data_IF_384553212568
#
_entry.id   IF_384553212568
#
_cell.length_a   1.000
_cell.length_b   1.000
_cell.length_c   1.000
_cell.angle_alpha   90.00
_cell.angle_beta   90.00
_cell.angle_gamma   90.00
#
_symmetry.space_group_name_H-M   'P 1'
#
loop_
_entity.id
_entity.type
_entity.pdbx_description
1 polymer ?
#
# COMPACT_ATOMS: atom_id res chain seq x y z
N UNK A 1 8.81 17.32 -18.24
CA UNK A 1 9.38 16.39 -18.28
C UNK A 1 9.66 16.09 -16.48
N UNK A 2 9.02 15.41 -15.76
CA UNK A 2 8.94 15.51 -14.24
C UNK A 2 9.85 14.06 -14.22
N UNK A 3 10.92 14.23 -13.18
CA UNK A 3 11.44 13.32 -12.65
C UNK A 3 10.95 11.92 -12.12
N UNK A 4 11.56 10.90 -12.24
CA UNK A 4 10.88 9.73 -11.87
C UNK A 4 10.26 10.12 -10.42
N UNK A 5 11.33 10.65 -9.10
CA UNK A 5 11.23 10.69 -8.09
C UNK A 5 9.74 11.33 -7.85
N UNK A 6 9.60 12.28 -8.65
CA UNK A 6 8.41 13.66 -8.80
C UNK A 6 7.22 12.98 -9.07
N UNK A 7 7.08 12.21 -10.39
CA UNK A 7 6.07 10.98 -10.72
C UNK A 7 5.23 10.53 -9.56
N UNK A 8 6.23 9.83 -8.14
CA UNK A 8 5.77 9.06 -7.40
C UNK A 8 5.37 9.50 -6.52
N UNK A 9 5.63 10.98 -6.17
CA UNK A 9 5.40 11.81 -4.73
C UNK A 9 4.59 12.88 -5.02
N UNK A 10 4.72 13.15 -5.93
CA UNK A 10 3.78 14.68 -5.83
C UNK A 10 2.85 14.98 -7.39
N UNK A 11 2.38 13.86 -8.32
CA UNK A 11 2.32 13.84 -9.43
C UNK A 11 1.17 12.69 -9.42
N UNK A 12 0.08 13.05 -9.50
CA UNK A 12 -1.30 11.96 -9.57
C UNK A 12 -1.69 12.35 -10.95
N UNK A 13 -0.93 11.17 -12.02
CA UNK A 13 -1.57 11.45 -13.52
C UNK A 13 -2.68 10.12 -13.81
N UNK A 14 -4.51 11.07 -14.04
CA UNK A 14 -4.96 10.41 -14.38
C UNK A 14 -4.56 9.81 -15.67
N UNK A 15 -4.24 10.12 -16.75
CA UNK A 15 -3.99 9.12 -17.84
C UNK A 15 -3.26 8.04 -17.87
N UNK A 16 -2.23 8.04 -16.75
CA UNK A 16 -1.15 6.90 -16.68
C UNK A 16 -2.00 6.14 -15.64
N UNK A 17 -2.74 6.34 -14.43
CA UNK A 17 -3.80 5.16 -13.69
C UNK A 17 -4.81 4.48 -15.08
N UNK A 18 -5.35 5.71 -15.99
CA UNK A 18 -6.08 4.97 -17.30
C UNK A 18 -5.63 4.12 -18.35
N UNK A 19 -4.14 4.07 -18.48
CA UNK A 19 -3.49 3.46 -19.30
C UNK A 19 -3.58 1.92 -18.86
N UNK A 20 -2.65 2.11 -17.34
CA UNK A 20 -2.45 1.02 -16.88
C UNK A 20 -3.82 -0.10 -16.91
N UNK A 21 -5.16 0.68 -16.23
CA UNK A 21 -6.12 0.06 -15.93
C UNK A 21 -7.11 -0.57 -17.34
N UNK A 22 -6.99 0.51 -18.27
CA UNK A 22 -6.74 0.13 -19.92
C UNK A 22 -6.18 -1.19 -19.88
N UNK A 23 -5.00 -0.93 -20.28
CA UNK A 23 -3.82 -2.10 -20.60
C UNK A 23 -4.54 -3.54 -19.65
N UNK A 24 -4.29 -3.46 -18.37
CA UNK A 24 -4.90 -4.84 -17.41
C UNK A 24 -6.67 -5.50 -17.66
N UNK A 25 -7.57 -3.97 -18.05
CA UNK A 25 -9.17 -4.72 -18.46
C UNK A 25 -8.57 -5.36 -19.73
N UNK A 26 -7.94 -5.21 -20.88
CA UNK A 26 -7.72 -5.87 -22.18
C UNK A 26 -6.95 -7.22 -21.73
N UNK A 27 -6.20 -7.06 -21.08
CA UNK A 27 -5.27 -8.54 -20.73
C UNK A 27 -6.17 -9.35 -19.79
N UNK A 28 -7.05 -9.16 -19.02
CA UNK A 28 -8.13 -10.16 -18.27
C UNK A 28 -8.13 -11.80 -19.04
N UNK A 29 -8.66 -11.13 -20.02
CA UNK A 29 -9.67 -12.30 -20.97
C UNK A 29 -8.55 -12.48 -22.75
N UNK A 30 -7.80 -12.47 -22.66
CA UNK A 30 -6.87 -12.15 -23.68
C UNK A 30 -5.65 -12.84 -23.33
N UNK A 31 -4.86 -12.25 -21.69
CA UNK A 31 -3.63 -13.13 -21.44
C UNK A 31 -3.50 -13.83 -19.83
N UNK A 32 -4.61 -13.63 -19.29
CA UNK A 32 -4.21 -13.65 -17.84
C UNK A 32 -5.30 -15.04 -17.77
N UNK A 33 -6.48 -14.56 -18.33
CA UNK A 33 -7.31 -15.88 -18.44
C UNK A 33 -7.70 -16.17 -19.57
N UNK A 34 -7.26 -16.35 -20.67
CA UNK A 34 -8.00 -17.05 -22.10
C UNK A 34 -9.00 -18.28 -22.47
N UNK A 35 -9.08 -19.03 -21.54
CA UNK A 35 -9.46 -19.79 -21.14
C UNK A 35 -11.16 -19.54 -20.66
N UNK A 36 -11.07 -18.58 -19.60
CA UNK A 36 -12.39 -17.92 -19.39
C UNK A 36 -13.29 -17.76 -20.21
N UNK A 37 -14.74 -17.62 -20.35
CA UNK A 37 -15.90 -17.30 -20.59
C UNK A 37 -15.80 -15.55 -20.50
N UNK A 38 -15.92 -14.98 -21.28
CA UNK A 38 -16.36 -13.06 -21.05
C UNK A 38 -17.13 -12.78 -20.63
N UNK A 39 -17.03 -12.26 -19.29
CA UNK A 39 -18.12 -11.93 -18.55
C UNK A 39 -17.34 -11.04 -17.85
N UNK A 40 -18.01 -9.61 -17.60
CA UNK A 40 -17.39 -8.30 -16.80
C UNK A 40 -17.74 -8.06 -15.95
N UNK A 41 -19.27 -8.46 -15.62
CA UNK A 41 -19.50 -8.71 -14.03
C UNK A 41 -18.70 -9.39 -12.90
N UNK A 42 -18.15 -10.76 -13.64
CA UNK A 42 -17.07 -11.29 -12.99
C UNK A 42 -15.76 -11.70 -13.55
N UNK A 43 -15.30 -10.73 -13.77
CA UNK A 43 -13.63 -10.64 -13.36
C UNK A 43 -13.34 -10.90 -12.27
N UNK A 44 -11.88 -11.44 -12.66
CA UNK A 44 -10.89 -11.84 -11.78
C UNK A 44 -11.34 -11.26 -10.48
N UNK A 45 -11.38 -11.71 -9.03
CA UNK A 45 -11.03 -10.64 -7.63
C UNK A 45 -9.57 -10.06 -7.90
N UNK A 46 -9.86 -8.38 -7.83
CA UNK A 46 -8.57 -7.88 -7.92
C UNK A 46 -7.80 -7.07 -6.76
N UNK A 47 -6.91 -6.82 -6.55
CA UNK A 47 -6.54 -5.96 -5.14
C UNK A 47 -5.36 -5.06 -5.62
N UNK A 48 -5.78 -3.95 -5.98
CA UNK A 48 -4.71 -2.83 -6.15
C UNK A 48 -4.31 -2.12 -4.92
N UNK A 49 -2.85 -2.19 -5.34
CA UNK A 49 -2.53 -1.43 -3.99
C UNK A 49 -1.38 0.04 -4.74
N UNK A 50 -2.46 1.17 -3.67
CA UNK A 50 -2.44 2.47 -4.20
C UNK A 50 -1.08 2.78 -2.88
N UNK A 51 -0.46 4.36 -3.61
CA UNK A 51 0.66 4.55 -2.80
C UNK A 51 -0.19 5.65 -1.37
N UNK A 52 -1.50 6.16 -1.74
CA UNK A 52 -1.94 7.25 -0.68
C UNK A 52 -3.37 6.99 -0.94
N UNK A 53 -3.97 7.40 0.14
CA UNK A 53 -5.91 7.33 0.25
C UNK A 53 -6.26 7.98 -1.20
N UNK A 54 -5.63 9.24 -1.48
CA UNK A 54 -6.15 9.74 -2.36
C UNK A 54 -5.84 9.59 -3.85
N UNK A 55 -4.52 8.85 -3.95
CA UNK A 55 -4.49 8.00 -5.11
C UNK A 55 -5.72 7.17 -5.02
N UNK A 56 -5.78 5.93 -3.71
CA UNK A 56 -6.54 5.38 -4.22
C UNK A 56 -8.12 5.55 -4.28
N UNK A 57 -8.42 6.92 -3.77
CA UNK A 57 -9.60 7.22 -4.11
C UNK A 57 -9.58 7.56 -6.19
N UNK A 58 -8.65 8.68 -6.34
CA UNK A 58 -8.75 8.01 -8.33
C UNK A 58 -8.93 6.80 -8.90
N UNK A 59 -8.10 6.13 -8.25
CA UNK A 59 -8.22 4.66 -8.97
C UNK A 59 -9.24 4.14 -8.70
N UNK A 60 -10.03 4.27 -8.04
CA UNK A 60 -11.24 3.97 -7.95
C UNK A 60 -12.21 4.45 -9.01
N UNK A 61 -12.18 5.64 -9.12
CA UNK A 61 -12.78 7.03 -10.38
C UNK A 61 -12.61 6.62 -11.29
N UNK A 62 -11.11 6.10 -11.56
CA UNK A 62 -10.36 5.72 -13.20
C UNK A 62 -11.14 4.69 -13.36
N UNK A 63 -11.04 3.44 -12.39
CA UNK A 63 -11.80 2.13 -12.54
C UNK A 63 -13.03 1.97 -13.29
N UNK A 64 -13.73 2.89 -12.56
CA UNK A 64 -15.27 2.91 -12.83
C UNK A 64 -15.52 3.34 -13.80
N UNK A 65 -14.37 4.16 -14.24
CA UNK A 65 -15.17 4.85 -15.81
C UNK A 65 -14.63 4.12 -16.91
N UNK A 66 -13.09 3.47 -16.55
CA UNK A 66 -12.24 2.35 -17.68
C UNK A 66 -13.38 0.91 -18.09
N UNK A 67 -13.89 0.43 -16.62
CA UNK A 67 -15.22 -1.05 -16.63
C UNK A 67 -16.17 -0.73 -17.08
N UNK A 68 -16.67 0.39 -16.94
CA UNK A 68 -18.17 0.65 -16.66
C UNK A 68 -18.23 1.12 -18.41
N UNK A 69 -17.54 1.04 -19.41
CA UNK A 69 -17.56 0.78 -21.05
C UNK A 69 -17.82 -0.56 -21.75
N UNK A 70 -17.96 -1.77 -20.21
CA UNK A 70 -18.65 -3.05 -20.81
C UNK A 70 -19.76 -2.77 -20.34
N UNK A 71 -20.65 -2.45 -19.75
CA UNK A 71 -21.96 -2.32 -18.77
C UNK A 71 -23.12 -1.60 -19.93
N UNK A 72 -23.85 -2.13 -20.35
CA UNK A 72 -25.19 -1.51 -21.00
C UNK A 72 -25.32 0.27 -20.69
N UNK A 73 -25.48 0.65 -18.91
CA UNK A 73 -25.35 2.00 -19.36
C UNK A 73 -24.21 2.52 -18.91
N UNK A 74 -23.29 2.24 -19.42
CA UNK A 74 -21.59 2.85 -19.33
C UNK A 74 -21.27 2.79 -17.76
N UNK A 75 -22.18 2.28 -16.84
CA UNK A 75 -21.51 2.73 -15.27
C UNK A 75 -21.29 1.09 -15.02
N UNK A 76 -20.12 1.06 -14.28
CA UNK A 76 -20.22 -0.63 -13.05
C UNK A 76 -21.20 -0.42 -11.66
N UNK A 77 -21.39 -1.69 -11.72
CA UNK A 77 -22.63 -1.99 -10.82
C UNK A 77 -22.26 -0.70 -8.98
N UNK A 78 -22.56 -0.47 -7.96
CA UNK A 78 -22.40 0.49 -6.56
C UNK A 78 -21.48 -0.26 -6.30
N UNK A 79 -21.39 -1.40 -5.70
CA UNK A 79 -20.23 -2.77 -4.90
C UNK A 79 -18.98 -2.58 -6.08
N UNK A 80 -18.75 -2.83 -6.87
CA UNK A 80 -17.89 -3.04 -7.94
C UNK A 80 -16.84 -2.87 -7.78
N UNK A 81 -16.29 -1.64 -7.50
CA UNK A 81 -15.09 -1.01 -7.00
C UNK A 81 -15.10 -0.12 -6.07
N UNK A 82 -14.23 -0.70 -4.95
CA UNK A 82 -14.38 0.23 -3.91
C UNK A 82 -13.33 0.19 -2.92
N UNK A 83 -12.92 1.67 -2.52
CA UNK A 83 -11.49 1.81 -1.45
C UNK A 83 -11.86 1.20 0.35
N UNK A 84 -10.84 0.58 0.09
CA UNK A 84 -10.59 -0.25 1.30
C UNK A 84 -9.27 0.36 2.09
N UNK A 85 -9.66 1.69 3.16
CA UNK A 85 -8.13 2.13 3.94
C UNK A 85 -9.01 2.59 5.14
N UNK A 86 -7.91 2.89 6.30
CA UNK A 86 -8.37 3.30 7.31
C UNK A 86 -9.47 4.33 7.22
N UNK A 87 -9.24 5.40 6.26
CA UNK A 87 -10.83 6.17 6.29
C UNK A 87 -12.13 5.48 5.80
N UNK A 88 -12.24 4.48 5.03
CA UNK A 88 -13.36 4.11 4.79
C UNK A 88 -13.96 3.63 5.30
N UNK A 89 -13.98 3.81 6.70
CA UNK A 89 -15.13 3.15 8.04
C UNK A 89 -14.65 1.78 8.06
N UNK A 90 -15.72 0.91 8.22
CA UNK A 90 -14.60 -0.37 9.19
C UNK A 90 -14.92 -1.44 7.77
N UNK A 91 -13.09 -1.27 7.45
CA UNK A 91 -12.64 -1.69 6.41
C UNK A 91 -12.77 -3.29 7.21
N UNK A 92 -12.88 -3.84 8.10
CA UNK A 92 -13.01 -5.56 8.49
C UNK A 92 -14.33 -5.86 7.37
N UNK A 93 -15.48 -5.57 7.48
CA UNK A 93 -16.62 -5.35 7.00
C UNK A 93 -16.53 -5.81 5.58
N UNK A 94 -15.72 -4.26 4.78
CA UNK A 94 -15.56 -4.72 4.13
C UNK A 94 -14.62 -5.60 3.12
N UNK A 95 -13.49 -6.02 3.94
CA UNK A 95 -12.65 -6.69 3.24
C UNK A 95 -13.38 -8.13 3.58
N UNK A 96 -14.47 -8.73 4.41
CA UNK A 96 -15.29 -9.95 4.64
C UNK A 96 -16.07 -9.78 3.29
N UNK A 97 -16.62 -8.33 3.04
CA UNK A 97 -18.07 -8.34 1.56
C UNK A 97 -16.80 -8.71 0.59
N UNK A 98 -15.80 -8.34 0.40
CA UNK A 98 -15.10 -8.34 -1.10
C UNK A 98 -14.25 -9.46 -1.17
N UNK A 99 -14.49 -10.46 0.11
CA UNK A 99 -14.36 -11.94 0.26
C UNK A 99 -15.62 -13.01 -0.51
N UNK A 100 -17.00 -12.61 -0.25
CA UNK A 100 -18.00 -12.85 -0.39
C UNK A 100 -18.94 -12.85 -1.46
N UNK A 101 -19.28 -11.34 -1.40
CA UNK A 101 -19.85 -10.47 -2.51
C UNK A 101 -19.61 -11.05 -4.28
N UNK A 102 -20.22 -11.63 -4.72
CA UNK A 102 -19.79 -11.69 -6.14
C UNK A 102 -19.98 -10.07 -7.23
N UNK A 103 -20.19 -9.20 -6.50
CA UNK A 103 -20.00 -7.53 -7.53
C UNK A 103 -19.21 -7.19 -6.80
N UNK A 104 -18.51 -7.44 -5.84
CA UNK A 104 -17.19 -6.63 -5.40
C UNK A 104 -15.97 -7.53 -6.07
N UNK A 105 -15.69 -6.51 -6.94
CA UNK A 105 -14.68 -7.40 -8.27
C UNK A 105 -13.07 -6.62 -8.10
N UNK A 106 -13.22 -4.88 -7.16
CA UNK A 106 -11.79 -4.70 -7.23
C UNK A 106 -12.11 -4.09 -6.11
N UNK A 107 -10.59 -4.32 -5.39
CA UNK A 107 -10.65 -3.75 -3.98
C UNK A 107 -9.33 -2.95 -4.24
N UNK A 108 -9.16 -1.52 -3.76
CA UNK A 108 -8.12 -0.61 -3.90
C UNK A 108 -7.86 0.08 -2.16
N UNK A 109 -6.38 -0.38 -1.90
CA UNK A 109 -5.78 0.07 -1.07
C UNK A 109 -5.08 0.67 -1.02
N UNK A 110 -4.44 0.91 0.52
CA UNK A 110 -2.74 1.79 0.26
C UNK A 110 -2.24 0.56 0.95
N UNK A 111 -2.75 -0.10 2.36
CA UNK A 111 -1.84 -1.06 2.97
C UNK A 111 -2.66 -2.02 3.81
N UNK A 112 -3.05 -2.77 3.05
CA UNK A 112 -3.97 -4.12 3.99
C UNK A 112 -3.49 -4.80 4.73
N UNK A 113 -2.63 -4.15 6.02
CA UNK A 113 -2.01 -4.72 6.68
C UNK A 113 -2.58 -5.79 7.81
N UNK A 114 -4.02 -5.50 8.04
CA UNK A 114 -4.61 -6.39 9.10
C UNK A 114 -4.04 -7.50 9.19
N UNK A 115 -4.31 -7.79 10.67
CA UNK A 115 -3.96 -9.31 10.63
C UNK A 115 -5.08 -9.94 10.61
N UNK A 116 -5.80 -11.01 9.69
CA UNK A 116 -6.71 -11.64 9.84
C UNK A 116 -7.60 -11.44 8.53
N UNK A 117 -6.99 -10.99 7.24
CA UNK A 117 -7.45 -10.85 6.03
C UNK A 117 -6.87 -12.20 4.75
N UNK A 118 -7.72 -12.68 5.41
CA UNK A 118 -7.88 -14.15 4.15
C UNK A 118 -8.85 -13.72 3.28
N UNK A 119 -8.45 -13.38 2.07
CA UNK A 119 -9.00 -13.58 0.92
C UNK A 119 -8.86 -14.43 -0.20
N UNK A 120 -9.13 -15.64 -0.09
CA UNK A 120 -9.06 -16.57 -0.73
C UNK A 120 -8.97 -16.81 -2.42
N UNK A 121 -10.64 -16.31 -2.58
CA UNK A 121 -10.73 -15.80 -4.16
C UNK A 121 -9.83 -14.71 -4.87
N UNK A 122 -9.16 -14.04 -4.41
CA UNK A 122 -8.12 -12.87 -4.60
C UNK A 122 -7.22 -13.43 -6.11
N UNK A 123 -7.34 -13.04 -7.23
CA UNK A 123 -6.84 -14.19 -8.30
C UNK A 123 -6.10 -13.37 -9.06
N UNK A 124 -6.09 -11.83 -8.19
CA UNK A 124 -4.80 -10.38 -9.39
C UNK A 124 -4.45 -9.36 -7.95
N UNK A 125 -3.01 -9.45 -7.96
CA UNK A 125 -2.38 -8.44 -7.31
C UNK A 125 -1.74 -7.20 -8.27
N UNK A 126 -2.19 -6.29 -8.35
CA UNK A 126 -2.18 -4.89 -9.47
C UNK A 126 -1.08 -4.14 -7.94
N UNK A 127 0.17 -3.54 -8.45
CA UNK A 127 1.16 -2.85 -8.01
C UNK A 127 1.15 -1.47 -8.79
N UNK A 128 0.27 -0.14 -8.18
CA UNK A 128 0.47 1.19 -8.42
C UNK A 128 1.09 1.88 -7.56
N UNK A 129 1.39 1.46 -6.98
CA UNK A 129 2.67 1.99 -5.86
C UNK A 129 3.60 0.70 -5.69
N UNK A 130 5.00 2.34 -5.78
CA UNK A 130 6.97 1.23 -5.67
C UNK A 130 6.45 0.60 -3.96
N UNK A 131 7.30 0.10 -3.79
CA UNK A 131 7.52 -0.92 -2.25
C UNK A 131 8.67 -1.30 -2.34
N UNK A 132 9.24 -0.60 -1.78
CA UNK A 132 11.03 -0.60 -1.35
C UNK A 132 11.10 -1.47 -0.54
N UNK A 133 10.46 -1.77 0.72
CA UNK A 133 10.48 -3.00 1.51
C UNK A 133 10.33 -4.21 1.22
N UNK A 134 11.13 -5.47 1.15
CA UNK A 134 11.00 -6.93 0.89
C UNK A 134 10.05 -7.31 1.78
N UNK A 135 10.05 -7.24 3.02
CA UNK A 135 9.09 -7.65 4.03
C UNK A 135 7.89 -7.56 3.62
N UNK A 136 7.51 -6.06 3.46
CA UNK A 136 5.85 -4.89 2.98
C UNK A 136 5.51 -5.96 1.52
N UNK A 137 6.78 -5.98 0.76
CA UNK A 137 6.69 -6.38 -0.85
C UNK A 137 6.40 -8.19 -0.95
N UNK A 138 6.72 -8.81 0.17
CA UNK A 138 6.25 -10.12 0.43
C UNK A 138 4.94 -10.71 1.10
N UNK A 139 4.64 -9.95 2.05
CA UNK A 139 3.19 -9.53 2.81
C UNK A 139 2.23 -9.25 1.42
N UNK A 140 2.20 -8.11 0.89
CA UNK A 140 1.38 -7.61 -0.11
C UNK A 140 1.29 -8.97 -1.36
N UNK A 141 1.65 -9.37 -1.98
CA UNK A 141 1.82 -9.94 -2.91
C UNK A 141 1.76 -11.54 -2.43
N UNK A 142 1.68 -12.36 -1.03
CA UNK A 142 1.48 -13.46 -0.44
C UNK A 142 0.12 -13.44 -0.05
N UNK A 143 -0.82 -12.35 -0.43
CA UNK A 143 -2.29 -12.09 -0.72
C UNK A 143 -3.05 -13.05 -1.42
N UNK A 144 -2.26 -13.36 -2.78
CA UNK A 144 -3.01 -13.95 -3.61
C UNK A 144 -2.26 -15.40 -3.53
N UNK A 145 -1.54 -15.58 -2.88
CA UNK A 145 -1.44 -17.09 -3.01
C UNK A 145 -2.29 -18.14 -2.50
N UNK A 146 -2.93 -17.60 -1.26
CA UNK A 146 -4.56 -18.54 -0.85
C UNK A 146 -5.16 -18.98 -1.49
N UNK A 147 -4.76 -20.83 -1.33
CA UNK A 147 -5.70 -21.87 -2.07
C UNK A 147 -7.40 -21.63 -1.58
N UNK A 148 -8.43 -21.89 -3.02
CA UNK A 148 -9.42 -22.31 -2.30
C UNK A 148 -10.15 -23.39 -3.27
N UNK A 149 -11.00 -23.63 -2.55
CA UNK A 149 -12.07 -25.07 -3.42
C UNK A 149 -12.83 -24.61 -4.62
N UNK A 150 -12.51 -25.24 -6.15
CA UNK A 150 -13.68 -25.14 -7.08
C UNK A 150 -14.55 -24.74 -6.79
N UNK A 151 -15.93 -25.18 -6.18
CA UNK A 151 -16.69 -24.95 -5.53
C UNK A 151 -17.27 -23.18 -5.14
N UNK A 152 -16.47 -23.22 -3.92
CA UNK A 152 -16.44 -22.52 -3.31
C UNK A 152 -15.87 -20.63 -3.99
N UNK A 153 -14.80 -21.03 -5.14
CA UNK A 153 -14.56 -20.01 -6.23
C UNK A 153 -15.45 -19.85 -6.93
N UNK A 154 -16.55 -20.57 -7.65
CA UNK A 154 -17.10 -20.24 -8.24
C UNK A 154 -18.45 -20.07 -7.61
N UNK A 155 -18.78 -19.58 -6.81
CA UNK A 155 -19.75 -19.53 -5.28
C UNK A 155 -19.55 -17.82 -5.82
N UNK A 156 -18.37 -17.35 -6.27
CA UNK A 156 -17.69 -15.86 -5.68
C UNK A 156 -17.51 -15.36 -7.42
N UNK A 157 -16.98 -16.35 -8.37
CA UNK A 157 -16.42 -15.84 -9.77
C UNK A 157 -17.04 -17.24 -10.46
N UNK A 158 -18.61 -16.86 -10.72
CA UNK A 158 -19.03 -18.01 -11.77
C UNK A 158 -18.87 -18.81 -12.51
N UNK A 159 -17.38 -17.67 -13.63
CA UNK A 159 -17.23 -18.18 -15.14
C UNK A 159 -15.30 -18.79 -14.51
N UNK A 160 -15.17 -18.97 -13.11
CA UNK A 160 -13.96 -19.40 -13.06
C UNK A 160 -14.17 -20.86 -12.84
N UNK A 161 -13.12 -21.72 -13.30
CA UNK A 161 -13.05 -23.18 -13.35
C UNK A 161 -12.09 -23.79 -11.64
N UNK A 162 -11.03 -22.99 -11.94
CA UNK A 162 -10.18 -23.47 -10.65
C UNK A 162 -9.03 -21.98 -9.95
N UNK A 163 -8.25 -22.34 -9.35
CA UNK A 163 -7.45 -21.33 -8.92
C UNK A 163 -6.20 -22.11 -8.61
N UNK A 164 -5.32 -21.76 -10.02
CA UNK A 164 -3.98 -22.58 -10.05
C UNK A 164 -2.77 -21.70 -9.42
N UNK A 165 -3.17 -20.63 -9.90
CA UNK A 165 -1.96 -19.20 -9.94
C UNK A 165 -3.23 -18.33 -9.66
N UNK A 166 -2.16 -17.00 -9.32
CA UNK A 166 -2.28 -15.65 -9.29
C UNK A 166 -1.51 -14.43 -9.93
N UNK A 167 -1.91 -13.30 -10.31
CA UNK A 167 -1.07 -12.80 -11.13
C UNK A 167 -0.57 -11.66 -10.21
N UNK A 168 0.14 -10.96 -10.91
CA UNK A 168 1.17 -10.27 -10.62
C UNK A 168 0.70 -8.71 -11.62
N UNK A 169 0.44 -7.77 -11.29
CA UNK A 169 0.34 -6.81 -12.67
C UNK A 169 1.06 -5.60 -11.57
N UNK A 170 2.16 -5.60 -12.26
CA UNK A 170 3.29 -4.44 -12.16
C UNK A 170 3.68 -3.37 -12.59
N UNK A 171 2.96 -2.05 -12.30
CA UNK A 171 2.42 -0.73 -12.98
C UNK A 171 3.40 0.16 -13.21
N UNK A 172 4.51 0.10 -11.94
CA UNK A 172 5.38 0.66 -11.69
C UNK A 172 7.27 0.30 -11.40
N UNK A 173 7.06 -0.68 -11.98
CA UNK A 173 8.67 -1.70 -12.18
C UNK A 173 9.01 -2.13 -10.60
N UNK A 174 8.03 -2.81 -9.49
CA UNK A 174 8.48 -3.12 -8.32
C UNK A 174 8.66 -4.39 -7.98
N UNK A 175 8.55 -5.10 -9.44
CA UNK A 175 9.11 -6.35 -9.39
C UNK A 175 10.51 -6.54 -9.70
N UNK A 176 10.65 -5.77 -10.50
CA UNK A 176 12.20 -5.73 -10.81
C UNK A 176 13.60 -4.73 -10.16
N UNK A 177 12.81 -3.44 -9.31
CA UNK A 177 13.74 -3.03 -7.76
C UNK A 177 14.39 -4.25 -7.12
N UNK A 178 15.84 -3.75 -6.71
CA UNK A 178 16.22 -4.82 -5.72
C UNK A 178 15.49 -4.28 -4.63
N UNK A 179 14.81 -4.65 -3.90
CA UNK A 179 14.43 -4.68 -2.04
C UNK A 179 14.96 -4.23 -1.37
N UNK A 180 15.13 -3.71 -0.31
CA UNK A 180 16.02 -3.04 1.02
C UNK A 180 15.36 -4.20 2.10
N UNK A 181 16.25 -5.24 2.33
CA UNK A 181 16.01 -6.10 3.87
C UNK A 181 16.40 -5.33 4.87
N UNK A 182 15.03 -5.11 5.62
CA UNK A 182 15.45 -4.27 6.85
C UNK A 182 16.78 -5.00 7.37
N UNK A 183 17.65 -4.31 7.99
CA UNK A 183 18.80 -5.00 8.71
C UNK A 183 17.87 -4.96 10.23
N UNK A 184 18.18 -6.07 10.95
CA UNK A 184 17.04 -6.15 12.10
C UNK A 184 17.93 -5.22 12.94
N UNK A 185 17.09 -3.97 13.20
CA UNK A 185 17.25 -2.95 14.50
C UNK A 185 16.66 -4.08 15.13
N UNK A 186 17.12 -3.40 16.22
CA UNK A 186 16.62 -4.16 17.64
C UNK A 186 15.31 -3.18 18.39
N UNK A 187 13.84 -4.30 17.35
CA UNK A 187 12.54 -3.54 18.03
C UNK A 187 13.05 -3.35 19.36
N UNK A 188 12.40 -2.43 19.85
CA UNK A 188 12.01 -2.13 20.98
C UNK A 188 10.87 -2.64 21.07
N UNK A 189 10.79 -3.75 22.47
CA UNK A 189 9.60 -4.38 22.80
C UNK A 189 8.38 -3.49 22.89
N UNK A 190 7.12 -4.12 22.10
CA UNK A 190 6.23 -3.61 22.83
C UNK A 190 5.19 -3.05 21.32
N UNK A 191 4.62 -3.65 21.21
CA UNK A 191 3.59 -3.00 19.48
C UNK A 191 2.64 -1.60 20.46
N UNK A 192 3.67 -0.76 20.34
CA UNK A 192 3.35 0.84 20.15
C UNK A 192 2.47 1.13 19.07
N UNK A 193 0.68 1.48 19.52
CA UNK A 193 -0.23 1.89 18.41
C UNK A 193 0.63 3.69 18.23
N UNK A 194 1.32 3.95 17.11
CA UNK A 194 1.59 5.11 16.40
C UNK A 194 0.73 5.90 16.50
N UNK A 195 0.83 6.90 17.55
CA UNK A 195 -0.52 7.75 17.40
C UNK A 195 -0.66 8.69 15.80
N UNK A 196 -1.68 8.84 15.27
CA UNK A 196 -1.60 9.34 13.71
C UNK A 196 -1.60 10.80 14.66
N UNK A 197 -1.00 11.83 13.47
CA UNK A 197 -0.87 13.33 13.82
C UNK A 197 -2.18 14.20 14.23
N UNK A 198 -3.25 13.66 13.76
CA UNK A 198 -4.59 14.21 13.94
C UNK A 198 -4.65 13.65 15.60
N UNK A 199 -4.71 12.48 16.02
CA UNK A 199 -4.91 12.10 17.27
C UNK A 199 -4.21 12.41 18.17
N UNK A 200 -2.38 12.45 18.01
CA UNK A 200 -1.68 13.66 18.93
C UNK A 200 -2.07 14.95 18.73
N UNK A 201 -2.33 15.65 17.83
CA UNK A 201 -2.50 16.87 18.19
C UNK A 201 -4.25 17.47 18.92
N UNK A 202 -5.29 16.04 19.33
CA UNK A 202 -5.70 15.77 20.14
C UNK A 202 -5.74 15.22 21.81
N UNK A 203 -4.94 15.02 21.60
CA UNK A 203 -3.99 14.36 23.26
C UNK A 203 -3.34 15.95 23.41
N UNK A 204 -2.57 16.22 22.53
CA UNK A 204 -2.04 17.51 23.15
C UNK A 204 -2.74 18.72 23.30
N UNK A 205 -3.82 18.97 22.68
CA UNK A 205 -5.09 19.76 23.20
C UNK A 205 -5.98 19.50 23.78
N UNK A 206 -5.95 18.68 24.99
CA UNK A 206 -6.53 18.20 25.80
C UNK A 206 -5.48 18.36 26.96
N UNK A 207 -4.29 19.14 26.68
CA UNK A 207 -3.09 18.92 27.85
C UNK A 207 -2.61 17.54 28.39
N UNK A 208 -2.74 16.56 27.36
CA UNK A 208 -2.14 15.60 27.95
C UNK A 208 -0.75 15.12 27.11
N UNK A 209 0.29 16.10 27.57
CA UNK A 209 1.76 16.42 27.37
C UNK A 209 2.61 14.95 28.05
N UNK A 210 3.18 14.73 27.51
CA UNK A 210 3.91 13.34 27.68
C UNK A 210 5.31 13.77 26.85
N UNK A 211 6.25 13.14 27.35
CA UNK A 211 7.65 13.03 26.31
C UNK A 211 7.59 12.40 25.43
N UNK A 212 7.09 11.18 25.52
CA UNK A 212 6.82 10.21 24.48
C UNK A 212 5.42 11.38 23.46
N UNK A 213 4.50 11.85 23.54
CA UNK A 213 3.76 12.76 22.40
C UNK A 213 4.66 14.16 22.05
N UNK A 214 5.48 14.47 23.10
CA UNK A 214 6.30 15.57 22.49
C UNK A 214 7.88 15.25 21.33
N UNK A 215 8.39 13.80 21.54
CA UNK A 215 8.98 13.17 20.56
C UNK A 215 8.28 12.97 19.81
N UNK A 216 7.14 12.44 19.22
CA UNK A 216 6.36 11.78 18.32
C UNK A 216 6.33 13.47 17.28
N UNK A 217 5.67 14.68 18.10
CA UNK A 217 5.19 15.75 17.50
C UNK A 217 6.62 15.84 16.53
N UNK A 218 8.11 16.26 17.13
CA UNK A 218 9.06 16.48 16.97
C UNK A 218 9.17 15.37 15.34
N UNK A 219 9.11 14.43 15.25
CA UNK A 219 9.21 13.52 14.08
C UNK A 219 8.53 13.86 12.83
N UNK A 220 6.81 14.09 13.70
CA UNK A 220 5.81 14.76 12.50
C UNK A 220 6.50 15.92 11.99
N UNK A 221 6.65 17.04 12.65
CA UNK A 221 6.93 18.10 12.47
C UNK A 221 8.65 18.37 11.79
N UNK A 222 9.69 17.40 11.84
CA UNK A 222 10.78 17.36 11.17
C UNK A 222 10.74 16.75 9.94
N UNK A 223 9.47 15.60 9.64
CA UNK A 223 9.28 14.83 8.54
C UNK A 223 8.47 15.81 7.32
N UNK A 224 7.74 16.85 8.18
CA UNK A 224 6.96 17.46 7.37
C UNK A 224 7.99 18.51 6.95
N UNK A 225 8.89 19.27 7.59
CA UNK A 225 9.58 20.37 7.22
C UNK A 225 10.56 19.99 6.03
N UNK A 226 11.27 18.63 6.32
CA UNK A 226 12.01 18.08 5.61
C UNK A 226 11.61 17.62 3.92
N UNK A 227 9.87 17.40 3.82
CA UNK A 227 9.26 16.82 2.89
C UNK A 227 9.46 18.34 1.70
N UNK A 228 8.92 19.72 2.23
CA UNK A 228 9.02 21.17 1.39
C UNK A 228 9.75 21.94 1.68
N UNK A 229 11.25 21.57 2.37
CA UNK A 229 11.92 22.51 2.55
C UNK A 229 12.67 22.68 1.12
N UNK A 230 12.83 21.60 0.26
CA UNK A 230 13.61 22.01 -1.17
C UNK A 230 12.55 21.22 -2.37
N UNK A 231 11.77 21.51 -2.25
CA UNK A 231 10.24 21.07 -2.97
C UNK A 231 9.76 22.20 -4.14
N UNK A 232 10.61 22.32 -5.90
CA UNK A 232 10.12 23.20 -6.02
C UNK A 232 8.79 23.35 -6.58
N UNK A 233 7.86 22.40 -6.37
CA UNK A 233 6.40 22.86 -6.88
C UNK A 233 5.69 22.94 -5.66
N UNK A 234 5.86 22.36 -4.10
CA UNK A 234 4.77 22.81 -3.53
C UNK A 234 5.87 23.30 -1.64
N UNK A 235 7.03 24.22 -2.07
CA UNK A 235 7.95 24.53 -1.27
C UNK A 235 7.08 25.86 -0.79
N UNK A 236 6.30 26.47 -1.66
CA UNK A 236 5.28 27.62 -0.78
C UNK A 236 4.34 27.29 -0.16
N UNK A 237 4.02 25.90 0.07
CA UNK A 237 3.21 25.45 1.35
C UNK A 237 3.63 25.60 2.86
N UNK A 238 5.17 25.73 2.59
CA UNK A 238 6.08 25.85 3.56
C UNK A 238 6.13 27.22 3.87
N UNK A 239 5.94 28.38 3.05
CA UNK A 239 6.48 29.43 3.42
C UNK A 239 5.13 30.03 3.70
N UNK A 240 3.80 29.42 2.94
CA UNK A 240 2.74 30.35 3.63
C UNK A 240 2.85 29.60 5.08
N UNK A 241 3.18 28.71 5.54
CA UNK A 241 2.97 28.42 6.57
C UNK A 241 4.11 28.99 7.81
N UNK A 242 5.28 29.68 7.18
CA UNK A 242 5.95 29.85 8.41
C UNK A 242 5.52 31.41 7.93
N UNK A 243 5.11 32.52 7.20
CA UNK A 243 4.66 33.48 6.88
C UNK A 243 3.32 33.90 7.98
N UNK A 244 2.74 32.80 8.09
CA UNK A 244 0.89 32.93 8.16
C UNK A 244 0.84 32.64 10.13
N UNK A 245 2.01 31.69 10.22
CA UNK A 245 2.01 31.60 11.81
C UNK A 245 3.16 31.94 12.56
N UNK A 246 3.98 32.46 11.94
CA UNK A 246 5.32 32.72 12.27
C UNK A 246 6.44 31.74 13.03
N UNK A 247 6.47 30.62 12.31
CA UNK A 247 7.51 29.48 12.87
C UNK A 247 6.97 28.70 12.33
N UNK A 248 8.39 27.69 11.90
CA UNK A 248 8.73 26.57 10.64
C UNK A 248 8.06 24.75 11.67
N UNK A 249 7.38 24.29 11.08
CA UNK A 249 7.32 23.11 11.77
C UNK A 249 8.91 22.48 12.07
N UNK A 250 10.08 22.69 11.58
CA UNK A 250 11.81 22.10 11.86
C UNK A 250 11.83 23.15 13.47
N UNK A 251 10.99 24.50 13.33
CA UNK A 251 11.66 25.12 14.67
C UNK A 251 10.83 24.61 15.78
N UNK A 252 9.47 23.70 15.55
CA UNK A 252 8.71 23.12 16.75
C UNK A 252 10.04 21.85 16.65
N UNK A 253 10.16 21.25 15.97
CA UNK A 253 11.51 19.99 16.17
C UNK A 253 12.53 20.16 16.88
N UNK A 254 13.16 21.35 16.64
CA UNK A 254 14.42 21.55 17.06
C UNK A 254 14.57 22.25 18.37
N UNK A 255 13.47 23.32 18.28
CA UNK A 255 12.49 23.32 20.23
C UNK A 255 12.56 21.93 21.03
N UNK A 256 11.91 21.35 20.73
CA UNK A 256 11.62 19.74 21.42
C UNK A 256 13.07 19.25 21.54
N UNK A 257 13.98 18.69 20.92
CA UNK A 257 15.43 18.44 20.79
C UNK A 257 15.63 19.52 22.22
N UNK A 258 16.12 20.26 21.70
CA UNK A 258 17.03 21.40 22.76
C UNK A 258 16.14 21.17 24.29
N UNK A 259 14.94 21.12 24.03
CA UNK A 259 14.56 20.67 25.69
C UNK A 259 14.77 19.52 26.16
N UNK A 260 14.42 18.66 25.72
CA UNK A 260 15.25 17.23 26.02
C UNK A 260 16.92 17.24 26.39
N UNK A 261 17.34 17.94 25.67
CA UNK A 261 19.04 18.37 25.65
C UNK A 261 19.51 19.14 27.34
N UNK A 262 18.26 19.85 27.13
CA UNK A 262 19.00 20.98 28.57
C UNK A 262 17.61 20.56 29.93
N UNK A 263 17.05 19.58 29.98
CA UNK A 263 15.94 18.78 30.77
C UNK A 263 14.85 20.12 30.80
N UNK A 264 14.91 20.75 30.74
CA UNK A 264 13.50 21.71 30.32
C UNK A 264 12.22 21.30 29.23
N UNK A 265 10.95 21.79 30.49
CA UNK A 265 9.66 21.34 30.34
C UNK A 265 9.41 21.83 28.47
N UNK A 266 8.88 21.01 28.02
CA UNK A 266 8.60 21.23 26.41
C UNK A 266 7.64 22.28 26.39
N UNK A 267 6.69 22.01 27.29
CA UNK A 267 5.55 22.84 27.08
C UNK A 267 5.79 24.33 26.77
N UNK A 268 7.07 24.75 27.98
CA UNK A 268 7.53 26.48 27.71
C UNK A 268 8.19 26.88 26.83
N UNK A 269 9.15 26.12 25.50
CA UNK A 269 9.61 26.17 24.96
C UNK A 269 8.60 27.30 23.47
N UNK A 270 9.41 28.66 23.34
CA UNK A 270 8.51 29.10 22.25
C UNK A 270 8.68 28.59 20.80
N UNK A 271 8.32 27.99 20.05
CA UNK A 271 8.15 27.74 18.33
C UNK A 271 9.17 28.88 17.91
N UNK A 272 8.54 29.94 18.20
CA UNK A 272 9.16 31.24 17.55
C UNK A 272 10.62 31.62 17.96
N UNK A 273 12.04 32.14 17.01
CA UNK A 273 13.11 32.82 17.57
C UNK A 273 12.93 33.61 18.87
N UNK A 274 11.94 34.38 18.65
CA UNK A 274 11.63 35.38 19.82
C UNK A 274 11.81 34.81 21.16
N UNK A 275 12.15 34.94 22.16
CA UNK A 275 12.88 34.85 23.87
C UNK A 275 11.58 35.78 24.47
N UNK A 276 11.42 36.64 23.58
CA UNK A 276 10.60 37.72 24.54
C UNK A 276 9.12 37.52 24.99
N UNK A 277 8.46 36.30 24.13
CA UNK A 277 6.99 35.77 24.42
C UNK A 277 7.17 34.69 24.70
N UNK A 278 7.27 33.69 25.73
CA UNK A 278 7.20 32.53 26.34
C UNK A 278 5.95 32.00 26.16
N UNK A 279 5.86 32.04 24.97
CA UNK A 279 4.22 31.08 24.29
C UNK A 279 4.97 29.75 23.96
N UNK A 280 4.45 28.69 24.76
CA UNK A 280 4.84 27.31 24.63
C UNK A 280 4.32 27.13 23.23
N UNK A 281 4.91 25.61 23.06
CA UNK A 281 3.95 24.94 21.96
C UNK A 281 2.96 25.12 21.80
N UNK A 282 2.27 24.39 22.88
CA UNK A 282 0.67 24.07 23.29
C UNK A 282 0.36 25.07 23.23
N UNK A 283 0.31 26.64 23.20
CA UNK A 283 -0.45 27.64 22.62
C UNK A 283 0.15 28.20 21.31
N UNK A 284 1.14 28.29 20.77
CA UNK A 284 1.58 28.71 19.50
C UNK A 284 0.68 27.52 18.27
N UNK A 285 1.15 26.24 18.40
CA UNK A 285 0.42 25.40 17.22
C UNK A 285 -0.85 24.82 17.97
N UNK A 286 -0.89 24.25 19.35
CA UNK A 286 -2.28 23.49 19.21
C UNK A 286 -3.80 24.52 19.58
N UNK A 287 -3.46 25.72 20.49
CA UNK A 287 -4.54 26.38 20.50
C UNK A 287 -4.89 26.96 19.21
N UNK A 288 -3.86 26.79 18.27
CA UNK A 288 -3.92 27.51 17.03
C UNK A 288 -4.95 26.41 15.86
N UNK A 289 -6.02 26.18 15.53
CA UNK A 289 -7.13 25.74 14.91
C UNK A 289 -6.41 25.42 13.57
N UNK A 290 -6.11 26.74 13.07
CA UNK A 290 -5.62 26.81 11.58
C UNK A 290 -4.43 26.53 11.66
N UNK A 291 -3.83 26.92 12.39
CA UNK A 291 -2.12 26.19 12.21
C UNK A 291 -2.36 24.37 12.14
N UNK A 292 -3.18 23.86 13.25
CA UNK A 292 -3.38 22.26 13.47
C UNK A 292 -3.68 21.89 11.83
N UNK A 293 -4.80 22.66 11.46
CA UNK A 293 -5.74 22.07 10.32
C UNK A 293 -3.94 22.16 8.87
N UNK A 294 -3.70 23.38 8.83
CA UNK A 294 -2.64 23.43 7.58
C UNK A 294 -1.43 21.94 7.68
N UNK A 295 -1.24 22.28 9.44
CA UNK A 295 0.06 20.98 9.46
C UNK A 295 -0.53 19.27 8.97
N UNK A 296 -1.84 19.16 9.26
CA UNK A 296 -2.08 18.31 9.02
C UNK A 296 -2.14 17.81 7.13
N UNK A 297 -2.93 19.21 6.87
CA UNK A 297 -2.89 19.31 5.03
C UNK A 297 -1.56 18.96 4.72
N UNK A 298 -0.95 19.37 5.23
CA UNK A 298 0.84 19.52 4.38
C UNK A 298 1.52 17.50 5.06
N UNK A 299 0.42 17.62 5.82
CA UNK A 299 1.38 16.06 6.22
C UNK A 299 0.82 14.65 5.66
N UNK A 300 -0.57 15.09 4.68
CA UNK A 300 -1.43 14.24 4.00
C UNK A 300 -0.53 14.68 2.39
N UNK A 301 -0.18 15.69 2.22
CA UNK A 301 0.69 16.32 1.17
C UNK A 301 -0.14 16.66 -0.12
N UNK A 302 0.24 17.16 -0.98
CA UNK A 302 -0.77 17.86 -2.02
C UNK A 302 0.08 17.04 -3.51
N UNK A 303 -0.73 17.14 -4.47
CA UNK A 303 -0.76 16.32 -5.88
C UNK A 303 -1.17 17.10 -6.92
N UNK A 304 -0.36 17.14 -7.93
CA UNK A 304 -0.67 17.88 -9.00
C UNK A 304 -1.49 16.66 -10.11
N UNK A 305 -2.75 17.22 -10.73
CA UNK A 305 -3.11 16.55 -11.87
C UNK A 305 -2.87 16.94 -12.98
N UNK A 306 -1.61 15.74 -13.75
CA UNK A 306 -0.94 16.32 -14.73
C UNK A 306 -2.35 15.99 -15.74
N UNK A 307 -2.23 16.91 -16.68
CA UNK A 307 -3.76 16.87 -17.71
C UNK A 307 -2.61 16.26 -18.83
N UNK A 308 -1.65 15.93 -18.92
CA UNK A 308 -0.99 15.27 -20.42
C UNK A 308 -1.65 13.60 -20.59
N UNK A 309 -1.52 14.11 -21.69
CA UNK A 309 -1.29 12.30 -22.21
C UNK A 309 -0.41 11.63 -21.88
N UNK A 310 -0.73 10.38 -21.38
CA UNK A 310 0.35 9.02 -21.58
C UNK A 310 0.65 8.25 -22.86
N UNK A 311 1.66 7.69 -23.27
CA UNK A 311 1.99 6.45 -24.13
C UNK A 311 1.95 5.15 -23.82
N UNK A 312 1.02 4.13 -23.78
CA UNK A 312 1.68 2.78 -23.56
C UNK A 312 3.09 2.39 -23.94
N UNK A 313 4.01 2.52 -23.16
CA UNK A 313 5.73 2.06 -24.60
C UNK A 313 5.87 0.84 -24.71
N UNK A 314 5.35 0.17 -23.63
CA UNK A 314 5.03 -1.50 -23.00
C UNK A 314 3.97 -2.43 -22.29
N UNK A 315 3.13 -3.15 -22.81
CA UNK A 315 2.55 -4.25 -22.16
C UNK A 315 2.70 -5.23 -22.24
N UNK A 316 3.17 -6.04 -21.65
CA UNK A 316 3.52 -7.77 -22.10
C UNK A 316 4.01 -8.59 -20.68
N UNK A 317 3.03 -10.03 -20.87
CA UNK A 317 4.05 -10.95 -19.72
C UNK A 317 5.19 -11.57 -20.17
N UNK A 318 6.14 -11.98 -19.28
CA UNK A 318 7.34 -12.63 -19.57
C UNK A 318 7.04 -14.17 -19.72
N UNK A 319 6.17 -14.22 -20.91
CA UNK A 319 5.75 -16.01 -20.97
C UNK A 319 7.13 -16.79 -21.37
N UNK A 320 8.00 -16.53 -21.70
CA UNK A 320 9.30 -17.40 -21.97
C UNK A 320 10.05 -17.82 -20.65
N UNK A 321 10.30 -16.75 -20.36
CA UNK A 321 10.98 -17.04 -18.50
C UNK A 321 10.26 -17.89 -17.24
N UNK A 322 8.90 -17.12 -17.34
CA UNK A 322 8.15 -17.77 -16.83
C UNK A 322 7.57 -18.88 -16.77
N UNK A 323 7.40 -19.62 -17.78
CA UNK A 323 7.23 -21.06 -18.69
C UNK A 323 8.29 -21.74 -18.16
N UNK A 324 9.52 -21.75 -18.60
CA UNK A 324 10.53 -22.03 -18.24
C UNK A 324 11.31 -22.55 -16.71
N UNK A 325 10.22 -21.39 -15.57
CA UNK A 325 11.10 -21.60 -14.85
C UNK A 325 9.42 -22.40 -14.04
N UNK A 326 8.20 -22.48 -14.35
CA UNK A 326 7.18 -23.67 -14.04
C UNK A 326 7.52 -24.74 -14.62
N UNK A 327 8.05 -25.24 -15.78
CA UNK A 327 8.58 -26.31 -16.34
C UNK A 327 9.57 -26.89 -15.58
N UNK A 328 10.57 -26.03 -15.04
CA UNK A 328 11.48 -26.59 -14.33
C UNK A 328 11.47 -26.91 -12.64
N UNK A 329 10.50 -25.99 -12.65
CA UNK A 329 9.55 -26.26 -11.03
C UNK A 329 8.60 -27.34 -10.93
N UNK A 330 8.18 -27.50 -11.66
CA UNK A 330 7.26 -28.65 -12.31
C UNK A 330 8.54 -30.25 -11.69
N UNK A 331 9.46 -30.18 -13.34
CA UNK A 331 9.95 -31.11 -13.06
C UNK A 331 10.84 -31.37 -11.66
N UNK A 332 11.42 -30.45 -10.95
CA UNK A 332 11.94 -30.63 -9.87
C UNK A 332 10.82 -31.25 -8.58
N UNK A 333 9.77 -31.05 -8.83
CA UNK A 333 8.96 -31.40 -8.08
C UNK A 333 8.24 -32.89 -8.15
N UNK A 334 8.16 -33.24 -9.47
CA UNK A 334 8.33 -35.01 -9.69
C UNK A 334 9.81 -35.46 -9.97
N UNK A 335 10.65 -34.62 -10.04
CA UNK A 335 11.96 -35.66 -9.76
C UNK A 335 12.44 -35.82 -8.07
N UNK A 336 11.86 -35.25 -7.01
CA UNK A 336 11.90 -34.74 -5.61
C UNK A 336 10.52 -35.04 -4.37
N UNK A 337 9.86 -35.54 -5.41
CA UNK A 337 8.10 -36.03 -4.85
C UNK A 337 8.62 -36.86 -4.00
N UNK A 338 9.07 -38.18 -4.24
CA UNK A 338 9.92 -39.42 -3.47
C UNK A 338 11.10 -38.79 -2.13
N UNK A 339 11.47 -38.19 -2.53
CA UNK A 339 13.14 -37.87 -1.66
C UNK A 339 12.87 -36.85 -0.57
N UNK A 340 12.22 -35.66 -1.32
CA UNK A 340 11.65 -35.23 -0.05
C UNK A 340 10.27 -34.99 0.38
N UNK A 341 10.88 -35.54 2.24
CA UNK A 341 9.38 -35.72 2.88
C UNK A 341 8.51 -34.76 2.81
N UNK A 342 8.26 -33.67 2.88
CA UNK A 342 7.32 -32.67 2.22
C UNK A 342 6.75 -32.87 2.00
N UNK A 343 7.25 -32.81 0.27
CA UNK A 343 6.70 -33.34 -0.81
C UNK A 343 5.68 -34.63 -1.36
N UNK A 344 6.19 -35.78 -0.61
CA UNK A 344 5.86 -37.28 -0.51
C UNK A 344 4.72 -37.47 -0.07
N UNK A 345 4.53 -36.35 1.40
CA UNK A 345 3.41 -36.57 2.22
C UNK A 345 2.16 -35.40 1.17
N UNK A 346 2.65 -34.15 0.38
CA UNK A 346 1.59 -33.81 -0.39
C UNK A 346 1.21 -34.24 -1.59
N UNK A 347 2.07 -35.34 -2.55
CA UNK A 347 1.56 -36.13 -3.56
C UNK A 347 1.03 -37.61 -3.30
N UNK A 348 1.04 -37.72 -1.67
CA UNK A 348 0.19 -39.59 -1.65
C UNK A 348 -1.34 -38.73 -0.89
N UNK A 349 -1.03 -37.88 -0.22
CA UNK A 349 -2.10 -37.61 0.74
C UNK A 349 -2.42 -38.12 1.84
N UNK A 350 -0.92 -38.52 2.16
CA UNK A 350 -0.37 -39.03 3.87
C UNK A 350 -1.67 -38.11 5.16
N UNK A 351 -2.22 -38.61 5.51
CA UNK A 351 -2.87 -37.53 7.21
C UNK A 351 -1.55 -37.78 7.99
N UNK A 352 -0.78 -36.67 7.28
CA UNK A 352 0.70 -36.61 8.60
C UNK A 352 0.87 -34.69 8.13
N UNK A 353 1.37 -34.49 9.00
CA UNK A 353 1.18 -33.14 9.78
C UNK A 353 2.57 -32.48 9.27
N UNK A 354 2.47 -31.88 8.11
CA UNK A 354 3.45 -31.00 7.65
C UNK A 354 4.27 -30.31 8.77
N UNK A 355 5.66 -30.38 9.19
CA UNK A 355 6.08 -29.88 9.98
C UNK A 355 6.61 -28.87 9.96
N UNK A 356 7.42 -27.70 10.30
CA UNK A 356 8.21 -26.45 9.89
C UNK A 356 10.01 -26.77 9.60
N UNK A 357 9.96 -28.04 10.04
CA UNK A 357 11.62 -28.78 9.72
C UNK A 357 11.70 -29.46 8.64
N UNK A 358 10.54 -29.79 7.91
CA UNK A 358 10.36 -30.60 6.57
C UNK A 358 9.53 -29.41 5.93
N UNK A 359 9.44 -28.41 5.74
CA UNK A 359 8.81 -27.05 4.75
C UNK A 359 10.25 -26.44 5.11
N UNK A 360 11.24 -26.48 5.66
CA UNK A 360 12.59 -25.63 5.56
C UNK A 360 13.61 -26.45 4.81
N UNK A 361 13.58 -27.85 5.13
CA UNK A 361 14.11 -28.81 4.33
C UNK A 361 13.92 -28.91 2.53
N UNK A 362 12.54 -28.11 2.22
CA UNK A 362 12.46 -28.13 1.19
C UNK A 362 12.50 -26.94 0.80
N UNK A 363 12.53 -25.76 1.25
CA UNK A 363 13.08 -24.46 0.94
C UNK A 363 14.39 -24.55 0.61
N UNK A 364 15.57 -24.80 1.82
CA UNK A 364 16.67 -25.29 0.98
C UNK A 364 17.26 -26.16 -0.38
N UNK A 365 16.34 -27.05 -0.30
CA UNK A 365 16.49 -27.86 -1.37
C UNK A 365 15.81 -27.03 -2.89
N UNK A 366 14.81 -26.02 -2.96
CA UNK A 366 14.43 -25.47 -3.52
C UNK A 366 15.35 -24.52 -3.83
N UNK A 367 16.20 -22.90 -2.91
CA UNK A 367 17.22 -22.11 -3.06
C UNK A 367 18.60 -22.46 -3.75
N UNK A 368 18.86 -23.96 -3.17
CA UNK A 368 20.10 -24.78 -3.89
C UNK A 368 19.64 -24.78 -5.49
N UNK A 369 19.18 -25.42 -6.05
CA UNK A 369 18.37 -25.03 -7.85
C UNK A 369 18.32 -23.80 -7.88
N UNK A 370 17.94 -22.89 -7.56
CA UNK A 370 17.85 -21.73 -7.95
C UNK A 370 18.84 -20.50 -8.26
N UNK A 371 20.45 -21.10 -8.12
CA UNK A 371 21.86 -20.56 -8.37
C UNK A 371 21.97 -21.42 -9.48
#
# INVERSE_FOLDING_TARGET
EYAPTQLDRSVINRNQMKTVLTAYKNAIYTELYPEREVKWEYIPKTLIFAKDDNHATEIVNVAKKVFGSEFENGEVPENYVKKITYSSGDSNALIRDFRIEKDFRIAVTVTLVATGTDVRPLEVVLFMKDVQSDVLYTQMKGRGCRVIKEDKLKEVTPNAHTKECYYIVDAVGVTEHEKCIPKPGKTPDGTRKILSLENLLEHLAHNEVSDENMMLLRDYCATINRRYEDDALFGHHLDYFITSYGFAPRTIANNINKAFSEGIMVEYISPSHDNSMRMGIIYCLISNIQARKKLLEMQKGYHIVSPDTDELLYAGFSKESARDYIDNFEKFLLENKDSIEALRIIYNSEDVLITHTMLCELQERLLAQSK
#
